data_IF_130959198661
#
_entry.id   IF_130959198661
#
_cell.length_a   1.000
_cell.length_b   1.000
_cell.length_c   1.000
_cell.angle_alpha   90.00
_cell.angle_beta   90.00
_cell.angle_gamma   90.00
#
_symmetry.space_group_name_H-M   'P 1'
#
loop_
_entity.id
_entity.type
_entity.pdbx_description
1 polymer ?
#
# COMPACT_ATOMS: atom_id res chain seq x y z
N UNK A 1 7.63 -40.54 -10.55
CA UNK A 1 6.34 -39.97 -11.00
C UNK A 1 5.96 -39.21 -9.11
N UNK A 2 5.23 -38.13 -9.86
CA UNK A 2 4.69 -37.49 -9.01
C UNK A 2 3.20 -37.98 -8.74
N UNK A 3 3.37 -37.92 -7.15
CA UNK A 3 1.78 -38.76 -6.32
C UNK A 3 0.91 -37.79 -6.48
N UNK A 4 0.11 -38.10 -7.15
CA UNK A 4 -1.01 -37.31 -7.17
C UNK A 4 -2.13 -37.22 -5.69
N UNK A 5 -1.92 -38.29 -4.81
CA UNK A 5 -2.32 -38.57 -3.68
C UNK A 5 -2.07 -37.53 -3.02
N UNK A 6 -0.51 -36.76 -2.73
CA UNK A 6 -0.10 -35.41 -1.95
C UNK A 6 -0.59 -34.15 -2.64
N UNK A 7 -1.88 -34.17 -3.55
CA UNK A 7 -1.98 -32.81 -4.07
C UNK A 7 -3.22 -32.71 -3.28
N UNK A 8 -3.13 -31.55 -2.24
CA UNK A 8 -4.46 -30.99 -1.73
C UNK A 8 -4.90 -29.48 -2.81
N UNK A 9 -6.07 -29.43 -3.09
CA UNK A 9 -6.36 -28.74 -4.07
C UNK A 9 -7.03 -27.40 -3.07
N UNK A 10 -7.40 -28.08 -2.29
CA UNK A 10 -7.54 -26.64 -1.23
C UNK A 10 -6.80 -25.60 -0.67
N UNK A 11 -5.74 -26.45 -0.35
CA UNK A 11 -4.46 -25.78 0.30
C UNK A 11 -4.26 -25.31 -0.98
N UNK A 12 -3.80 -25.67 -1.98
CA UNK A 12 -3.23 -24.88 -2.97
C UNK A 12 -3.92 -24.09 -3.47
N UNK A 13 -5.73 -24.21 -3.51
CA UNK A 13 -6.47 -22.62 -3.81
C UNK A 13 -6.02 -22.07 -2.48
N UNK A 14 -6.09 -21.66 -1.55
CA UNK A 14 -5.59 -21.34 -0.81
C UNK A 14 -4.15 -20.59 -0.39
N UNK A 15 -3.38 -20.97 -1.16
CA UNK A 15 -2.06 -20.42 -1.26
C UNK A 15 -1.92 -19.69 -2.78
N UNK A 16 -2.57 -19.83 -3.49
CA UNK A 16 -2.98 -19.01 -4.55
C UNK A 16 -3.82 -17.93 -4.32
N UNK A 17 -4.67 -17.50 -3.69
CA UNK A 17 -4.98 -16.31 -2.93
C UNK A 17 -4.17 -15.64 -1.99
N UNK A 18 -3.49 -16.81 -1.25
CA UNK A 18 -2.60 -15.51 -0.41
C UNK A 18 -1.28 -14.95 -1.15
N UNK A 19 -0.85 -15.93 -2.22
CA UNK A 19 -0.10 -15.01 -3.19
C UNK A 19 -0.44 -14.09 -3.47
N UNK A 20 -1.52 -14.02 -4.42
CA UNK A 20 -2.56 -13.16 -5.09
C UNK A 20 -2.54 -11.65 -3.74
N UNK A 21 -3.19 -12.27 -2.66
CA UNK A 21 -3.41 -11.09 -2.06
C UNK A 21 -1.70 -10.37 -1.59
N UNK A 22 -0.69 -11.19 -1.40
CA UNK A 22 0.53 -10.55 -1.02
C UNK A 22 0.83 -9.91 -2.43
N UNK A 23 0.42 -9.71 -3.85
CA UNK A 23 0.86 -9.38 -5.19
C UNK A 23 -0.03 -8.03 -5.31
N UNK A 24 -0.69 -7.83 -4.36
CA UNK A 24 -1.88 -6.72 -4.65
C UNK A 24 -1.18 -5.76 -3.88
N UNK A 25 -1.11 -6.23 -2.36
CA UNK A 25 -0.38 -5.47 -1.60
C UNK A 25 0.78 -4.84 -2.14
N UNK A 26 1.82 -5.54 -2.65
CA UNK A 26 3.08 -5.09 -3.02
C UNK A 26 2.78 -3.83 -4.31
N UNK A 27 1.38 -4.22 -5.14
CA UNK A 27 0.78 -3.08 -6.15
C UNK A 27 0.81 -1.71 -5.13
N UNK A 28 0.29 -2.13 -4.27
CA UNK A 28 -0.27 -0.75 -3.41
C UNK A 28 0.70 -0.27 -2.95
N UNK A 29 1.92 -0.73 -2.30
CA UNK A 29 2.94 -0.51 -2.13
C UNK A 29 3.99 0.23 -2.80
N UNK A 30 3.93 -0.15 -3.96
CA UNK A 30 4.70 0.66 -5.15
C UNK A 30 4.41 1.77 -5.90
N UNK A 31 2.74 2.21 -5.74
CA UNK A 31 1.87 3.45 -6.09
C UNK A 31 2.35 3.60 -4.90
N UNK A 32 2.37 3.78 -3.56
CA UNK A 32 3.02 4.76 -2.52
C UNK A 32 4.16 5.02 -2.38
N UNK A 33 5.32 4.41 -3.01
CA UNK A 33 6.33 4.42 -3.25
C UNK A 33 7.09 3.45 -1.46
N UNK A 34 6.23 2.31 -1.23
CA UNK A 34 6.81 2.14 -0.18
C UNK A 34 7.52 0.73 0.29
N UNK A 35 9.00 0.75 0.59
CA UNK A 35 9.80 -0.28 0.67
C UNK A 35 8.82 -1.62 1.23
N UNK A 36 8.85 -2.84 0.21
CA UNK A 36 8.73 -4.29 1.09
C UNK A 36 9.05 -4.29 2.68
N UNK A 37 10.37 -3.63 2.89
CA UNK A 37 10.64 -4.47 3.79
C UNK A 37 9.78 -3.36 5.42
N UNK A 38 9.76 -2.09 4.95
CA UNK A 38 8.92 -1.48 5.92
C UNK A 38 7.50 -1.40 6.06
N UNK A 39 7.01 -2.15 7.57
CA UNK A 39 6.08 -2.33 8.32
C UNK A 39 5.13 -1.19 7.91
N UNK A 40 3.60 -1.85 7.79
CA UNK A 40 2.35 -1.11 7.17
C UNK A 40 1.84 -1.46 8.43
N UNK A 41 0.91 -0.32 9.35
CA UNK A 41 0.07 -0.13 10.19
C UNK A 41 -1.10 -1.01 10.07
N UNK A 42 -1.67 -0.60 8.76
CA UNK A 42 -2.96 -1.45 8.49
C UNK A 42 -2.99 -1.69 7.02
N UNK A 43 -3.46 -2.68 7.07
CA UNK A 43 -4.22 -3.07 5.73
C UNK A 43 -6.07 -3.56 6.22
N UNK A 44 -6.76 -3.28 4.48
CA UNK A 44 -7.66 -3.83 4.64
C UNK A 44 -7.49 -4.21 3.05
N UNK A 45 -8.48 -5.84 3.66
CA UNK A 45 -8.82 -6.42 2.25
C UNK A 45 -9.93 -7.24 2.07
N UNK A 46 -10.41 -6.72 1.20
CA UNK A 46 -11.37 -6.89 0.55
C UNK A 46 -11.49 -8.33 -0.27
N UNK A 47 -12.01 -9.35 -0.35
CA UNK A 47 -12.43 -10.06 -0.94
C UNK A 47 -13.62 -10.86 -1.29
N UNK A 48 -14.08 -11.91 -2.04
CA UNK A 48 -15.15 -12.85 -2.38
C UNK A 48 -15.81 -13.36 -0.83
N UNK A 49 -16.97 -13.74 -1.55
CA UNK A 49 -17.38 -14.43 -0.02
C UNK A 49 -17.26 -15.82 -0.26
N UNK A 50 -16.51 -15.85 0.57
CA UNK A 50 -15.88 -17.23 1.28
C UNK A 50 -14.91 -17.49 1.29
N UNK A 51 -13.71 -16.00 0.59
CA UNK A 51 -12.70 -16.39 0.54
C UNK A 51 -11.69 -15.91 1.86
N UNK A 52 -12.58 -15.08 2.88
CA UNK A 52 -12.27 -14.59 4.14
C UNK A 52 -11.82 -15.81 4.63
N UNK A 53 -12.57 -16.91 5.02
CA UNK A 53 -12.29 -17.72 5.86
C UNK A 53 -11.03 -18.68 6.24
N UNK A 54 -10.35 -18.68 4.02
CA UNK A 54 -9.28 -19.05 3.32
C UNK A 54 -8.08 -17.91 4.44
N UNK A 55 -8.30 -16.96 4.28
CA UNK A 55 -7.05 -15.89 4.19
C UNK A 55 -6.79 -16.12 6.10
N UNK A 56 -8.06 -15.79 6.61
CA UNK A 56 -8.28 -16.41 7.90
C UNK A 56 -7.25 -17.79 8.40
N UNK A 57 -7.39 -18.64 8.12
CA UNK A 57 -6.78 -19.75 8.24
C UNK A 57 -5.17 -19.88 8.14
N UNK A 58 -4.59 -18.44 6.97
CA UNK A 58 -3.60 -18.89 7.15
C UNK A 58 -3.00 -16.85 7.64
N UNK A 59 -3.54 -16.42 8.98
CA UNK A 59 -3.43 -15.39 9.37
C UNK A 59 -2.09 -14.97 9.30
N UNK A 60 -0.90 -15.58 9.79
CA UNK A 60 0.36 -15.65 10.45
C UNK A 60 1.15 -15.46 8.91
N UNK A 61 0.62 -16.38 7.86
CA UNK A 61 1.19 -15.60 6.90
C UNK A 61 1.18 -15.09 5.61
N UNK A 62 -0.20 -14.53 5.91
CA UNK A 62 -1.03 -13.00 5.80
C UNK A 62 -0.47 -12.15 6.19
N UNK A 63 0.00 -11.94 8.01
CA UNK A 63 0.70 -10.92 8.66
C UNK A 63 2.15 -10.90 7.82
N UNK A 64 3.04 -11.91 7.90
CA UNK A 64 4.12 -12.18 7.77
C UNK A 64 4.46 -11.71 6.33
N UNK A 65 4.19 -12.09 5.41
CA UNK A 65 4.34 -11.65 3.75
C UNK A 65 3.68 -10.66 3.18
N UNK A 66 2.49 -10.11 4.16
CA UNK A 66 2.45 -8.51 3.55
C UNK A 66 2.71 -7.74 4.31
N UNK A 67 4.45 -7.65 5.79
CA UNK A 67 4.95 -7.52 6.64
C UNK A 67 3.66 -6.26 7.09
N UNK A 68 2.35 -6.26 7.68
CA UNK A 68 1.65 -5.84 8.33
C UNK A 68 1.71 -5.89 9.85
N UNK A 69 1.50 -5.13 10.58
CA UNK A 69 0.75 -5.16 11.65
C UNK A 69 -0.37 -5.53 12.27
N UNK A 70 -1.45 -4.88 11.83
CA UNK A 70 -2.82 -5.06 11.20
C UNK A 70 -3.16 -5.29 10.07
N UNK A 71 -4.26 -6.10 10.25
CA UNK A 71 -5.24 -6.29 8.80
C UNK A 71 -6.87 -6.82 9.38
N UNK A 72 -7.46 -6.54 8.42
CA UNK A 72 -8.61 -6.89 8.76
C UNK A 72 -9.46 -7.30 7.21
N UNK A 73 -9.93 -8.15 7.13
CA UNK A 73 -10.72 -8.80 5.77
C UNK A 73 -12.02 -8.79 5.70
N UNK A 74 -12.25 -8.18 5.01
CA UNK A 74 -13.96 -7.51 4.00
C UNK A 74 -14.30 -8.75 3.02
N UNK A 75 -15.57 -9.33 3.59
CA UNK A 75 -16.12 -9.34 2.04
C UNK A 75 -17.12 -8.83 1.19
N UNK A 76 -16.64 -8.69 -0.33
CA UNK A 76 -17.47 -8.03 -1.01
C UNK A 76 -18.32 -8.53 -1.87
N UNK A 77 -19.25 -8.24 -2.70
CA UNK A 77 -19.88 -8.36 -3.99
C UNK A 77 -19.27 -8.17 -4.84
N UNK A 78 -19.92 -9.01 -5.63
CA UNK A 78 -19.20 -8.70 -6.86
C UNK A 78 -19.72 -7.56 -7.69
N UNK A 79 -19.82 -6.53 -7.56
CA UNK A 79 -20.25 -5.06 -7.86
C UNK A 79 -18.92 -4.41 -8.53
N UNK A 80 -19.32 -3.50 -9.52
CA UNK A 80 -18.70 -2.79 -10.35
C UNK A 80 -19.03 -1.17 -10.22
N UNK A 81 -18.29 -0.31 -10.84
CA UNK A 81 -18.24 1.36 -10.72
C UNK A 81 -19.19 1.87 -9.36
N UNK A 82 -20.30 2.33 -9.75
CA UNK A 82 -21.08 2.96 -8.45
C UNK A 82 -21.55 2.55 -7.47
N UNK A 83 -22.11 0.58 -7.86
CA UNK A 83 -22.46 -0.04 -6.82
C UNK A 83 -21.26 -0.53 -6.35
N UNK A 84 -20.05 -0.63 -6.38
CA UNK A 84 -18.77 -1.11 -5.61
C UNK A 84 -18.08 0.12 -5.15
N UNK A 85 -18.12 1.14 -5.27
CA UNK A 85 -18.10 2.01 -4.52
C UNK A 85 -19.09 2.40 -3.43
N UNK A 86 -20.45 1.94 -3.61
CA UNK A 86 -21.64 2.55 -2.73
C UNK A 86 -21.18 0.99 -1.16
N UNK A 87 -20.94 0.00 -2.30
CA UNK A 87 -20.57 -1.13 -1.44
C UNK A 87 -19.42 -0.81 0.04
N UNK A 88 -18.65 -0.12 -0.62
CA UNK A 88 -17.16 -0.43 0.00
C UNK A 88 -17.56 1.09 1.11
N UNK A 89 -17.97 2.05 0.34
CA UNK A 89 -18.70 3.39 2.02
C UNK A 89 -19.20 2.77 2.36
N UNK A 90 -20.74 2.07 2.50
CA UNK A 90 -21.39 1.32 3.65
C UNK A 90 -20.44 0.22 4.49
N UNK A 91 -19.12 -0.15 3.67
CA UNK A 91 -18.83 -1.00 4.96
C UNK A 91 -17.72 -0.33 5.83
N UNK A 92 -17.80 1.30 5.68
CA UNK A 92 -16.65 1.95 6.26
C UNK A 92 -15.22 1.73 5.92
N UNK A 93 -15.19 1.27 4.44
CA UNK A 93 -14.03 1.91 4.06
C UNK A 93 -13.24 3.58 3.88
N UNK A 94 -12.61 3.63 3.56
CA UNK A 94 -11.72 4.96 3.57
C UNK A 94 -12.08 5.60 1.91
N UNK A 95 -12.97 5.02 1.30
CA UNK A 95 -13.11 5.52 -0.28
C UNK A 95 -13.99 6.73 -0.31
N UNK A 96 -13.63 7.33 -1.66
CA UNK A 96 -14.17 8.67 -1.85
C UNK A 96 -14.28 7.50 -3.43
N UNK A 97 -15.82 9.05 -4.33
CA UNK A 97 -16.08 8.58 -5.27
C UNK A 97 -15.00 9.00 -6.86
N UNK A 98 -14.78 8.90 -7.31
CA UNK A 98 -14.12 8.97 -9.02
C UNK A 98 -15.23 8.67 -9.17
N UNK A 99 -15.37 9.85 -10.39
CA UNK A 99 -16.39 9.87 -11.45
C UNK A 99 -15.97 10.61 -12.64
N UNK A 100 -15.97 10.36 -13.89
CA UNK A 100 -15.49 11.06 -15.29
C UNK A 100 -16.93 10.97 -15.99
N UNK A 101 -17.11 11.71 -16.61
CA UNK A 101 -18.10 11.82 -18.04
C UNK A 101 -17.80 11.10 -19.47
N UNK A 102 -18.45 10.17 -19.58
CA UNK A 102 -18.58 9.37 -20.89
C UNK A 102 -18.60 10.52 -21.81
N UNK A 103 -17.24 11.11 -22.76
CA UNK A 103 -17.32 12.05 -23.57
C UNK A 103 -18.31 11.64 -24.55
N UNK A 104 -18.48 10.53 -25.31
CA UNK A 104 -18.74 9.79 -26.84
C UNK A 104 -20.56 10.32 -26.65
N UNK A 105 -21.18 10.16 -24.95
CA UNK A 105 -22.26 9.87 -24.41
C UNK A 105 -22.98 11.43 -24.35
N UNK A 106 -22.23 12.11 -23.75
CA UNK A 106 -22.21 13.47 -23.27
C UNK A 106 -22.10 14.73 -24.50
N UNK A 107 -21.83 14.36 -25.53
CA UNK A 107 -21.85 15.62 -26.73
C UNK A 107 -22.70 15.94 -27.30
N UNK A 108 -23.24 14.98 -27.87
CA UNK A 108 -24.82 15.17 -28.20
C UNK A 108 -26.01 16.01 -27.33
N UNK A 109 -25.26 15.69 -25.85
CA UNK A 109 -26.47 16.10 -24.64
C UNK A 109 -25.73 18.00 -24.04
N UNK A 110 -24.60 17.80 -24.57
CA UNK A 110 -24.42 19.40 -24.51
C UNK A 110 -23.86 20.28 -25.02
N UNK A 111 -23.41 19.76 -26.51
CA UNK A 111 -23.76 20.77 -27.59
C UNK A 111 -22.78 21.82 -27.60
N UNK A 112 -23.06 23.05 -27.95
CA UNK A 112 -22.22 24.63 -27.37
C UNK A 112 -21.90 24.53 -26.15
N UNK A 113 -22.75 24.00 -25.06
CA UNK A 113 -22.25 24.29 -23.37
C UNK A 113 -21.41 23.40 -23.04
N UNK A 114 -20.55 22.39 -23.82
CA UNK A 114 -19.95 20.89 -23.49
C UNK A 114 -18.61 22.05 -22.63
N UNK A 115 -18.03 23.00 -22.98
CA UNK A 115 -16.83 23.89 -21.89
C UNK A 115 -17.20 24.34 -20.50
N UNK A 116 -18.66 24.94 -20.68
CA UNK A 116 -19.28 24.93 -19.00
C UNK A 116 -19.58 24.16 -18.32
N UNK A 117 -20.59 23.12 -19.22
CA UNK A 117 -20.87 21.25 -18.17
C UNK A 117 -19.42 20.77 -17.56
N UNK A 118 -18.31 20.98 -18.06
CA UNK A 118 -17.14 20.70 -18.05
C UNK A 118 -16.57 21.00 -16.99
N UNK A 119 -16.16 22.64 -16.70
CA UNK A 119 -15.72 23.31 -15.87
C UNK A 119 -16.99 23.03 -14.69
N UNK A 120 -18.03 23.34 -14.68
CA UNK A 120 -18.98 22.91 -13.73
C UNK A 120 -18.81 21.34 -12.95
N UNK A 121 -18.81 20.31 -13.36
CA UNK A 121 -18.51 19.13 -13.41
C UNK A 121 -17.29 19.05 -12.42
N UNK A 122 -16.37 19.56 -12.86
CA UNK A 122 -15.14 19.90 -12.06
C UNK A 122 -14.81 20.77 -10.84
N UNK A 123 -16.33 21.67 -10.62
CA UNK A 123 -16.25 22.43 -9.63
C UNK A 123 -17.57 21.51 -8.52
N UNK A 124 -18.52 20.56 -9.29
CA UNK A 124 -19.03 20.11 -8.20
C UNK A 124 -19.00 19.05 -7.38
N UNK A 125 -19.49 18.61 -6.36
CA UNK A 125 -18.44 17.67 -5.04
C UNK A 125 -19.17 15.94 -5.96
N UNK A 126 -18.28 15.11 -5.65
CA UNK A 126 -18.48 14.14 -6.42
C UNK A 126 -19.74 13.41 -5.96
N UNK A 127 -19.76 13.58 -4.38
CA UNK A 127 -20.63 12.91 -3.63
C UNK A 127 -22.24 13.49 -3.63
N UNK A 128 -22.15 14.72 -3.82
CA UNK A 128 -23.74 15.17 -4.24
C UNK A 128 -24.33 14.21 -6.12
N UNK A 129 -23.06 14.28 -6.64
CA UNK A 129 -23.79 13.69 -7.84
C UNK A 129 -24.09 12.15 -7.93
N UNK A 130 -23.24 11.21 -6.98
CA UNK A 130 -23.53 10.08 -6.63
C UNK A 130 -25.50 9.48 -5.77
N UNK A 131 -25.44 10.65 -4.72
CA UNK A 131 -26.51 10.41 -4.10
C UNK A 131 -27.95 11.41 -5.13
N UNK A 132 -28.03 12.11 -6.40
CA UNK A 132 -28.25 12.47 -7.17
C UNK A 132 -28.88 11.49 -7.87
N UNK A 133 -28.05 10.60 -8.77
CA UNK A 133 -28.08 9.48 -9.62
C UNK A 133 -28.59 8.09 -8.81
N UNK A 134 -28.48 8.07 -7.34
CA UNK A 134 -29.20 7.19 -6.67
C UNK A 134 -30.59 7.22 -6.54
N UNK A 135 -30.95 8.57 -6.67
CA UNK A 135 -32.37 9.04 -6.72
C UNK A 135 -33.06 8.71 -7.48
N UNK A 136 -32.74 9.48 -9.09
CA UNK A 136 -33.45 10.09 -10.04
C UNK A 136 -32.59 9.30 -11.30
N UNK A 137 -31.54 8.06 -11.32
CA UNK A 137 -30.71 7.76 -12.25
C UNK A 137 -30.46 8.86 -13.11
N UNK A 138 -30.37 10.07 -12.79
CA UNK A 138 -29.68 11.34 -13.47
C UNK A 138 -29.30 12.42 -12.86
N UNK A 139 -28.74 13.66 -13.57
CA UNK A 139 -27.69 14.40 -12.56
C UNK A 139 -28.02 15.98 -13.73
N UNK A 140 -28.33 17.23 -13.14
CA UNK A 140 -28.75 18.40 -14.17
C UNK A 140 -27.85 19.03 -13.64
N UNK A 141 -27.06 19.85 -14.84
CA UNK A 141 -26.51 20.84 -14.71
C UNK A 141 -27.10 21.91 -15.05
N UNK A 142 -27.02 23.13 -13.73
CA UNK A 142 -27.76 24.50 -14.37
C UNK A 142 -26.57 25.61 -15.43
N UNK A 143 -26.52 25.92 -16.45
CA UNK A 143 -25.69 26.19 -17.27
C UNK A 143 -26.10 27.80 -17.68
N UNK A 144 -26.62 28.58 -16.35
CA UNK A 144 -26.80 30.14 -16.73
C UNK A 144 -28.45 29.76 -17.16
N UNK A 145 -29.28 30.17 -18.48
CA UNK A 145 -30.18 30.25 -18.50
C UNK A 145 -30.84 28.60 -19.01
N UNK A 146 -29.65 27.70 -19.55
CA UNK A 146 -30.13 26.51 -19.83
C UNK A 146 -29.96 25.47 -18.59
N UNK A 147 -30.10 24.14 -19.20
CA UNK A 147 -29.94 22.91 -18.30
C UNK A 147 -29.45 22.06 -19.04
N UNK A 148 -28.25 20.88 -18.55
CA UNK A 148 -27.99 19.91 -19.31
C UNK A 148 -27.91 18.83 -18.54
N UNK A 149 -28.94 17.64 -18.69
CA UNK A 149 -29.62 16.85 -18.04
C UNK A 149 -28.30 15.74 -18.41
N UNK A 150 -27.65 15.15 -17.24
CA UNK A 150 -27.10 13.39 -17.98
C UNK A 150 -27.85 12.20 -17.29
N UNK A 151 -27.34 11.11 -17.98
CA UNK A 151 -27.98 9.87 -17.44
C UNK A 151 -27.35 9.16 -16.81
N UNK A 152 -27.32 8.20 -15.90
CA UNK A 152 -26.99 7.59 -15.08
C UNK A 152 -25.13 6.92 -15.72
N UNK A 153 -25.78 6.20 -17.38
CA UNK A 153 -24.95 5.66 -18.15
C UNK A 153 -23.53 7.32 -18.42
N UNK A 154 -23.93 8.37 -18.42
CA UNK A 154 -22.79 9.13 -19.04
C UNK A 154 -21.89 9.11 -18.29
N UNK A 155 -21.74 9.05 -17.05
CA UNK A 155 -20.47 8.93 -15.96
C UNK A 155 -20.09 7.52 -16.07
N UNK A 156 -18.74 7.75 -15.81
CA UNK A 156 -17.95 6.42 -15.44
C UNK A 156 -18.21 6.72 -14.00
N UNK A 157 -18.00 6.00 -12.91
CA UNK A 157 -17.71 5.62 -11.72
C UNK A 157 -16.97 4.24 -11.00
N UNK A 158 -16.01 4.83 -10.44
CA UNK A 158 -14.99 4.18 -9.92
C UNK A 158 -14.84 4.71 -8.49
N UNK A 159 -13.87 4.67 -7.77
CA UNK A 159 -13.44 4.95 -6.43
C UNK A 159 -11.74 5.03 -6.35
N UNK A 160 -11.64 5.94 -5.41
CA UNK A 160 -9.98 6.18 -4.75
C UNK A 160 -10.20 6.27 -3.15
N UNK A 161 -9.13 5.99 -2.53
CA UNK A 161 -8.83 6.00 -1.10
C UNK A 161 -8.33 7.47 -0.72
N UNK A 162 -8.84 8.04 0.49
CA UNK A 162 -8.67 8.86 0.79
C UNK A 162 -6.99 9.11 0.50
N UNK A 163 -5.95 10.51 0.97
CA UNK A 163 -5.00 10.66 1.02
C UNK A 163 -3.97 9.82 2.27
N UNK A 164 -4.63 9.94 3.16
CA UNK A 164 -4.04 8.49 3.98
C UNK A 164 -3.70 7.02 3.91
N UNK A 165 -4.33 6.94 2.83
CA UNK A 165 -4.69 5.47 2.37
C UNK A 165 -3.75 5.48 0.63
N UNK A 166 -3.34 3.99 0.41
CA UNK A 166 -3.26 3.50 -0.91
C UNK A 166 -3.54 2.38 -1.20
N UNK A 167 -4.47 2.27 -2.60
CA UNK A 167 -4.83 0.72 -2.85
C UNK A 167 -4.31 0.09 -3.98
N UNK A 168 -4.79 -0.79 -4.00
CA UNK A 168 -4.41 -1.90 -5.34
C UNK A 168 -5.92 -2.75 -5.96
N UNK A 169 -6.09 -3.07 -6.77
CA UNK A 169 -6.77 -3.97 -6.61
C UNK A 169 -6.57 -4.79 -7.66
N UNK A 170 -6.98 -6.16 -8.28
CA UNK A 170 -6.56 -7.42 -9.47
C UNK A 170 -8.12 -8.25 -9.40
N UNK A 171 -9.59 -7.96 -10.00
CA UNK A 171 -10.57 -8.44 -10.49
C UNK A 171 -10.63 -7.83 -9.13
N UNK A 172 -11.56 -8.58 -8.35
CA UNK A 172 -12.24 -9.07 -6.99
C UNK A 172 -11.99 -8.15 -5.31
N UNK A 173 -10.11 -8.69 -5.66
CA UNK A 173 -9.55 -8.50 -4.74
C UNK A 173 -8.87 -7.12 -4.83
N UNK A 174 -9.19 -6.62 -3.58
CA UNK A 174 -8.63 -4.69 -3.27
C UNK A 174 -7.94 -4.90 -2.06
N UNK A 175 -6.90 -4.26 -2.32
CA UNK A 175 -5.79 -4.29 -0.75
C UNK A 175 -5.67 -2.98 -0.61
N UNK A 176 -5.95 -2.37 0.45
CA UNK A 176 -5.78 -0.78 0.96
C UNK A 176 -4.73 -1.05 1.91
N UNK A 177 -3.82 0.14 1.88
CA UNK A 177 -2.68 0.52 2.88
C UNK A 177 -3.30 1.48 3.55
N UNK A 178 -3.04 1.62 4.89
CA UNK A 178 -2.38 2.60 5.53
C UNK A 178 -1.29 3.22 5.36
N UNK A 179 -1.11 4.92 4.83
CA UNK A 179 0.59 5.22 4.92
C UNK A 179 0.55 6.06 6.36
N UNK A 180 0.10 6.16 7.32
CA UNK A 180 0.55 6.27 8.53
C UNK A 180 1.22 5.61 9.53
N UNK A 181 2.46 5.93 9.70
CA UNK A 181 3.60 5.29 10.64
C UNK A 181 3.51 6.56 11.96
N UNK A 182 4.08 5.24 12.61
CA UNK A 182 4.93 5.72 14.04
C UNK A 182 6.04 5.87 13.96
N UNK A 183 6.89 6.21 14.94
CA UNK A 183 8.26 6.02 15.55
C UNK A 183 8.89 4.82 15.62
N UNK A 184 7.59 3.65 16.19
CA UNK A 184 8.37 2.57 16.06
C UNK A 184 7.92 1.75 14.77
N UNK A 185 7.16 1.81 14.32
CA UNK A 185 7.48 1.59 12.45
C UNK A 185 8.31 2.11 11.90
N UNK A 186 8.37 3.47 11.61
CA UNK A 186 9.58 3.98 11.31
C UNK A 186 11.45 3.44 11.73
N UNK A 187 11.70 3.31 12.76
CA UNK A 187 12.70 2.40 13.55
C UNK A 187 12.94 1.16 13.01
N UNK A 188 11.97 0.53 13.03
CA UNK A 188 11.86 -0.88 12.38
C UNK A 188 12.27 -0.83 10.71
N UNK A 189 11.87 0.03 10.44
CA UNK A 189 12.01 -0.23 8.99
C UNK A 189 13.40 0.54 8.52
N UNK A 190 14.09 1.71 9.02
CA UNK A 190 15.10 2.36 9.27
C UNK A 190 16.26 0.97 9.42
N UNK A 191 16.06 0.48 10.87
CA UNK A 191 16.74 -0.44 11.13
C UNK A 191 17.09 -2.08 10.22
N UNK A 192 16.41 -2.21 9.63
CA UNK A 192 16.04 -3.23 8.44
C UNK A 192 16.79 -2.82 7.41
N UNK A 193 16.85 -1.22 6.86
CA UNK A 193 17.17 -0.95 5.49
C UNK A 193 19.12 -0.67 5.96
N UNK A 194 19.25 -0.30 7.14
CA UNK A 194 21.01 -0.63 8.03
C UNK A 194 21.59 -1.70 7.94
N UNK A 195 20.61 -2.70 8.44
CA UNK A 195 21.25 -3.93 8.54
C UNK A 195 21.22 -4.51 6.78
N UNK A 196 20.82 -4.44 6.02
CA UNK A 196 20.70 -4.52 4.85
C UNK A 196 22.24 -4.13 4.40
N UNK A 197 22.06 -3.08 4.60
CA UNK A 197 23.73 -2.39 3.92
C UNK A 197 24.79 -2.44 4.67
N UNK A 198 24.93 -2.72 5.46
CA UNK A 198 25.98 -3.65 6.74
C UNK A 198 26.26 -4.97 6.43
N UNK A 199 24.97 -5.84 6.07
CA UNK A 199 24.80 -6.81 5.39
C UNK A 199 25.57 -7.30 3.91
N UNK A 200 25.83 -5.88 2.86
CA UNK A 200 26.40 -5.81 1.47
C UNK A 200 27.29 -5.97 2.00
N UNK A 201 28.09 -4.84 2.72
CA UNK A 201 29.31 -4.57 3.05
C UNK A 201 30.34 -5.37 3.48
N UNK A 202 29.48 -6.72 4.01
CA UNK A 202 30.14 -7.43 4.96
C UNK A 202 30.04 -8.71 4.04
N UNK A 203 29.53 -9.04 2.97
CA UNK A 203 29.40 -9.65 1.93
C UNK A 203 30.95 -9.58 0.98
N UNK A 204 30.67 -7.40 0.81
CA UNK A 204 31.97 -7.29 -0.07
C UNK A 204 33.17 -7.22 0.59
N UNK A 205 33.13 -7.44 1.77
CA UNK A 205 34.72 -7.57 2.65
C UNK A 205 34.72 -8.88 2.24
N UNK A 206 33.98 -10.20 2.33
CA UNK A 206 34.67 -11.49 1.94
C UNK A 206 33.34 -12.17 3.30
N UNK A 207 33.59 -11.54 3.97
CA UNK A 207 32.72 -12.47 5.60
C UNK A 207 31.39 -13.25 4.92
N UNK A 208 31.62 -14.26 5.76
CA UNK A 208 30.60 -15.60 5.45
C UNK A 208 29.89 -14.95 6.02
N UNK A 209 28.24 -15.90 5.63
CA UNK A 209 26.79 -15.03 6.41
C UNK A 209 26.75 -15.43 8.10
N UNK A 210 27.73 -16.49 8.04
CA UNK A 210 27.44 -17.10 9.70
C UNK A 210 28.22 -16.75 10.58
N UNK A 211 29.30 -16.13 10.10
CA UNK A 211 30.69 -15.56 10.60
C UNK A 211 30.08 -14.21 11.87
N UNK A 212 30.27 -13.79 13.36
CA UNK A 212 30.38 -12.81 13.62
C UNK A 212 31.38 -12.36 14.19
N UNK A 213 30.55 -10.68 13.61
CA UNK A 213 32.20 -9.73 13.61
C UNK A 213 31.89 -9.07 15.18
N UNK A 214 33.50 -8.71 15.71
CA UNK A 214 33.03 -7.27 16.67
C UNK A 214 32.33 -6.68 16.83
N UNK A 215 32.50 -5.79 15.91
CA UNK A 215 31.37 -4.30 15.53
C UNK A 215 31.15 -4.08 14.31
N UNK A 216 30.00 -3.33 14.34
CA UNK A 216 29.67 -2.52 13.06
C UNK A 216 29.59 -1.12 14.26
N UNK A 217 29.82 -0.70 13.21
CA UNK A 217 29.94 1.50 13.25
C UNK A 217 29.23 2.01 12.57
N UNK A 218 28.06 3.37 12.69
CA UNK A 218 27.12 3.84 12.00
C UNK A 218 28.23 5.28 12.08
N UNK A 219 27.97 5.79 11.64
CA UNK A 219 28.20 7.59 11.61
C UNK A 219 27.13 8.25 10.80
N UNK A 220 27.57 9.36 10.20
CA UNK A 220 26.60 10.72 9.98
C UNK A 220 25.16 10.16 9.63
N UNK A 221 24.29 9.68 10.66
CA UNK A 221 23.28 9.37 10.72
C UNK A 221 22.55 11.10 11.05
N UNK A 222 21.33 11.61 11.00
CA UNK A 222 20.68 12.78 11.05
C UNK A 222 20.47 12.21 12.65
N UNK A 223 19.85 13.77 13.03
CA UNK A 223 19.27 13.64 14.54
C UNK A 223 18.27 12.56 15.10
N UNK A 224 17.03 13.07 13.70
CA UNK A 224 15.48 12.34 13.88
C UNK A 224 16.08 10.89 13.74
N UNK A 225 17.04 10.44 12.58
CA UNK A 225 16.94 9.06 12.26
C UNK A 225 17.41 8.36 13.46
N UNK A 226 18.71 9.32 14.44
CA UNK A 226 19.36 8.53 15.20
C UNK A 226 18.55 8.50 16.63
N UNK A 227 17.65 9.58 16.68
CA UNK A 227 16.69 9.34 17.75
C UNK A 227 16.13 7.66 17.92
N UNK A 228 15.13 7.50 16.67
CA UNK A 228 14.27 6.92 16.23
C UNK A 228 15.22 5.58 16.67
N UNK A 229 16.47 5.22 16.29
CA UNK A 229 17.55 3.73 16.42
C UNK A 229 18.54 4.15 17.84
N UNK A 230 18.71 4.64 18.53
CA UNK A 230 19.68 4.77 19.42
C UNK A 230 19.64 4.34 20.55
N UNK A 231 18.73 3.58 21.23
CA UNK A 231 18.40 2.73 22.05
C UNK A 231 17.90 1.20 21.33
N UNK A 232 17.91 1.12 20.12
CA UNK A 232 17.50 -0.20 19.13
C UNK A 232 19.09 -0.91 18.96
N UNK A 233 20.36 -0.81 19.42
CA UNK A 233 21.77 -1.23 18.48
C UNK A 233 21.48 -2.59 18.71
N UNK A 234 20.99 -3.36 20.11
CA UNK A 234 20.82 -4.20 20.00
C UNK A 234 20.16 -5.71 18.94
N UNK A 235 19.18 -4.87 18.48
CA UNK A 235 18.13 -5.22 17.35
C UNK A 235 19.18 -5.20 16.05
N UNK A 236 19.74 -4.37 15.69
CA UNK A 236 20.60 -3.96 14.92
C UNK A 236 22.14 -4.89 14.80
N UNK A 237 22.62 -5.19 15.93
CA UNK A 237 23.65 -6.01 15.98
C UNK A 237 23.28 -7.65 15.56
N UNK A 238 21.95 -8.03 16.40
CA UNK A 238 21.47 -9.31 16.03
C UNK A 238 21.15 -9.24 14.75
N UNK A 239 21.19 -8.54 13.80
CA UNK A 239 20.31 -8.83 12.34
C UNK A 239 21.42 -8.93 11.71
N UNK A 240 22.61 -7.95 11.44
CA UNK A 240 23.72 -8.21 11.01
C UNK A 240 25.23 -9.01 11.78
N UNK A 241 24.61 -9.93 12.95
CA UNK A 241 25.49 -10.56 13.44
C UNK A 241 26.91 -10.13 14.18
N UNK A 242 26.96 -8.86 14.95
CA UNK A 242 27.78 -8.36 15.20
C UNK A 242 27.66 -8.49 17.01
N UNK A 243 28.73 -8.42 17.37
CA UNK A 243 28.49 -8.43 19.05
C UNK A 243 28.06 -7.08 19.40
N UNK A 244 28.27 -5.97 18.62
CA UNK A 244 27.92 -4.50 19.17
C UNK A 244 27.64 -3.40 18.14
N UNK A 245 26.83 -2.99 17.98
CA UNK A 245 26.63 -1.94 17.28
C UNK A 245 27.16 -0.17 17.79
N UNK A 246 28.22 0.58 17.17
CA UNK A 246 28.54 1.67 17.84
C UNK A 246 27.96 2.89 16.44
N UNK A 247 27.44 4.00 17.36
CA UNK A 247 27.30 5.16 16.94
C UNK A 247 28.33 6.32 17.15
N UNK A 248 29.41 6.56 16.16
CA UNK A 248 30.84 7.09 15.83
C UNK A 248 30.49 8.32 15.42
N UNK A 249 31.75 9.40 15.78
CA UNK A 249 31.94 10.81 15.08
C UNK A 249 32.50 10.67 13.46
N UNK A 250 33.95 9.21 13.86
CA UNK A 250 34.46 9.54 12.82
C UNK A 250 35.80 8.00 12.67
N UNK A 251 35.67 7.63 11.44
CA UNK A 251 35.93 6.28 11.25
C UNK A 251 36.89 6.24 9.55
N UNK A 252 38.03 5.64 10.14
CA UNK A 252 38.99 5.70 8.75
C UNK A 252 38.47 4.78 7.34
N UNK A 253 37.92 3.72 7.72
CA UNK A 253 37.48 2.66 6.41
C UNK A 253 35.93 2.41 7.09
N UNK A 254 35.38 3.42 6.27
CA UNK A 254 33.62 3.37 5.73
C UNK A 254 33.63 3.44 4.24
N UNK A 255 32.15 2.51 4.38
CA UNK A 255 31.59 2.65 2.92
C UNK A 255 30.39 4.30 3.32
N UNK A 256 30.14 5.01 2.47
CA UNK A 256 29.28 5.40 2.25
C UNK A 256 27.80 4.82 1.33
N UNK A 257 26.61 5.11 2.26
CA UNK A 257 25.75 4.43 1.29
C UNK A 257 24.26 5.24 1.69
N UNK A 258 23.42 5.26 0.72
CA UNK A 258 21.88 5.99 0.53
C UNK A 258 20.74 5.66 0.94
N UNK A 259 20.16 5.89 1.96
CA UNK A 259 18.75 5.13 2.45
C UNK A 259 17.53 6.20 2.35
N UNK A 260 17.05 5.86 0.81
CA UNK A 260 16.02 7.00 0.41
C UNK A 260 16.49 8.72 0.55
N UNK A 261 17.41 9.32 0.24
CA UNK A 261 18.41 10.33 0.26
C UNK A 261 18.64 10.92 1.89
N UNK A 262 18.70 9.90 2.65
CA UNK A 262 19.36 9.83 4.11
C UNK A 262 21.22 9.22 3.51
N UNK A 263 22.16 9.91 3.54
CA UNK A 263 23.73 9.59 4.00
C UNK A 263 24.02 9.05 5.00
N UNK A 264 24.01 7.97 5.05
CA UNK A 264 24.68 7.49 6.33
C UNK A 264 26.77 6.83 5.30
N UNK A 265 27.37 6.46 6.43
CA UNK A 265 28.50 5.65 6.82
C UNK A 265 28.46 4.87 7.47
N UNK A 266 29.10 3.41 6.98
CA UNK A 266 29.21 2.38 7.60
C UNK A 266 30.16 1.58 7.69
N UNK A 267 30.76 1.02 8.59
CA UNK A 267 32.03 0.22 9.29
C UNK A 267 31.73 -1.27 9.82
N UNK A 268 32.06 -2.30 9.26
CA UNK A 268 32.77 -3.61 10.00
C UNK A 268 33.82 -4.20 10.50
N UNK A 269 34.12 -4.62 11.53
CA UNK A 269 35.36 -5.02 12.05
C UNK A 269 35.30 -6.54 12.53
#
# INVERSE_FOLDING_TARGET
>A
KIDSSLIDEKVETSFDLLKETVSVTSAARMKAKLKRRWPLNQALICVNKGEKEVLESLSELVKSQMNVQNYEIIEIGNSEGMEQYLELKQRGLPVVPKIELERSAIGPKAKQDMGKLLKMFSETDPESIIDELKKKDSYTFQIGENSVTLDKEDFVVDFEVNERYQFAKRQNLIVIISLERDDEMMAKGLIKDLARRIQTLRKEKGYNPTDILEKASILELDQDSFNLIKDKTEDIAFLVRVKKVDFIESCENYKEDDIDGLKVKIAVE
#
